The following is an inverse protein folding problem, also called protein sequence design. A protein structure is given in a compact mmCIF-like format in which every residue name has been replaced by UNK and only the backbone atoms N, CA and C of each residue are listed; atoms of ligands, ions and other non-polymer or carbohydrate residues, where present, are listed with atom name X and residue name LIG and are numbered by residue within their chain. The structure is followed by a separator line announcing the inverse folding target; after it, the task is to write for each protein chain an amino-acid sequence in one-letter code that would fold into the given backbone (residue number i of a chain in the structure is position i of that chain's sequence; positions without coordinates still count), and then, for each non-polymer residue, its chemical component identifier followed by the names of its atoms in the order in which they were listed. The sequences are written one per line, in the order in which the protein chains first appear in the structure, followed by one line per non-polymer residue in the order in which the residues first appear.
data_IF_254108294442
#
_entry.id   IF_254108294442
#
_cell.length_a   1.000
_cell.length_b   1.000
_cell.length_c   1.000
_cell.angle_alpha   90.00
_cell.angle_beta   90.00
_cell.angle_gamma   90.00
#
_symmetry.space_group_name_H-M   'P 1'
#
loop_
_entity.id
_entity.type
_entity.pdbx_description
1 polymer ?
#
# COMPACT_ATOMS: atom_id res chain seq x y z
N UNK A 1 -1.06 -19.26 -4.44
CA UNK A 1 -0.15 -17.88 -5.34
C UNK A 1 0.64 -17.77 -3.77
N UNK A 2 1.97 -18.07 -3.72
CA UNK A 2 2.61 -17.29 -2.78
C UNK A 2 3.18 -16.35 -3.03
N UNK A 3 2.80 -14.96 -1.93
CA UNK A 3 3.16 -13.76 -2.06
C UNK A 3 4.28 -14.30 -1.30
N UNK A 4 5.56 -13.72 -2.11
CA UNK A 4 6.69 -13.66 -1.09
C UNK A 4 7.15 -12.40 -0.58
N UNK A 5 6.71 -12.01 0.57
CA UNK A 5 6.77 -11.12 1.37
C UNK A 5 8.10 -10.61 2.73
N UNK A 6 9.14 -11.75 2.21
CA UNK A 6 10.51 -11.77 2.06
C UNK A 6 11.10 -10.82 0.81
N UNK A 7 10.71 -10.36 -0.18
CA UNK A 7 11.41 -9.28 -0.66
C UNK A 7 11.23 -7.76 0.09
N UNK A 8 12.25 -7.84 0.78
CA UNK A 8 12.63 -7.11 1.72
C UNK A 8 12.65 -5.54 1.96
N UNK A 9 11.66 -4.92 1.00
CA UNK A 9 11.49 -3.24 0.91
C UNK A 9 9.99 -2.99 1.04
N UNK A 10 9.85 -2.00 1.89
CA UNK A 10 8.39 -1.88 1.95
C UNK A 10 8.39 -0.33 2.13
N UNK A 11 7.46 0.33 1.22
CA UNK A 11 7.43 1.79 1.37
C UNK A 11 6.73 2.76 2.38
N UNK A 12 6.71 3.86 2.70
CA UNK A 12 5.77 4.51 3.73
C UNK A 12 5.03 5.07 2.06
N UNK A 13 3.29 5.19 2.72
CA UNK A 13 2.67 6.32 1.31
C UNK A 13 3.28 6.88 0.99
N UNK A 14 4.11 7.87 1.83
CA UNK A 14 4.70 9.31 1.42
C UNK A 14 6.24 9.38 0.85
N UNK A 15 6.67 8.42 0.50
CA UNK A 15 7.95 7.72 -0.50
C UNK A 15 7.09 7.75 -1.68
N UNK A 16 6.43 6.74 -1.84
CA UNK A 16 5.26 6.69 -3.24
C UNK A 16 4.92 7.80 -3.68
N UNK A 17 4.33 8.51 -3.09
CA UNK A 17 3.69 10.02 -3.49
C UNK A 17 4.63 10.77 -4.00
N UNK A 18 5.87 11.12 -3.07
CA UNK A 18 7.11 11.82 -3.46
C UNK A 18 7.59 11.51 -4.46
N UNK A 19 8.00 10.47 -4.86
CA UNK A 19 8.99 9.69 -6.34
C UNK A 19 8.14 9.88 -7.43
N UNK A 20 6.68 9.73 -7.28
CA UNK A 20 5.86 9.76 -8.26
C UNK A 20 5.80 11.12 -8.71
N UNK A 21 5.84 12.00 -7.93
CA UNK A 21 5.54 13.70 -8.06
C UNK A 21 7.69 13.99 -8.67
N UNK A 22 8.00 13.42 -7.83
CA UNK A 22 9.32 13.43 -8.64
C UNK A 22 9.46 12.95 -10.11
N UNK A 23 9.03 11.98 -10.60
CA UNK A 23 8.89 11.67 -12.15
C UNK A 23 8.11 12.10 -12.64
N UNK A 24 7.36 12.95 -12.46
CA UNK A 24 6.23 13.93 -12.93
C UNK A 24 7.09 15.30 -13.05
N UNK A 25 8.09 16.01 -12.44
CA UNK A 25 8.96 16.74 -12.55
C UNK A 25 9.72 15.62 -13.27
N UNK A 26 10.60 15.21 -13.40
CA UNK A 26 11.72 14.86 -14.94
C UNK A 26 11.00 14.44 -16.50
N UNK A 27 9.44 14.20 -16.00
CA UNK A 27 9.65 12.86 -17.50
C UNK A 27 8.43 13.99 -18.13
N UNK A 28 7.37 14.53 -17.51
CA UNK A 28 5.68 15.24 -17.36
C UNK A 28 4.92 14.11 -16.64
N UNK A 29 3.47 15.00 -16.78
CA UNK A 29 2.40 14.16 -16.08
C UNK A 29 2.53 13.08 -16.91
N UNK A 30 2.33 13.47 -18.48
CA UNK A 30 1.46 12.42 -19.30
C UNK A 30 2.07 10.89 -19.41
N UNK A 31 3.86 11.09 -19.31
CA UNK A 31 4.71 10.10 -19.54
C UNK A 31 4.74 9.44 -18.08
N UNK A 32 4.76 10.03 -16.94
CA UNK A 32 4.67 9.77 -15.67
C UNK A 32 3.28 8.76 -15.37
N UNK A 33 2.55 9.27 -16.31
CA UNK A 33 1.06 8.66 -16.11
C UNK A 33 1.09 7.26 -16.70
N UNK A 34 1.73 7.07 -17.51
CA UNK A 34 2.48 5.84 -18.47
C UNK A 34 3.41 4.86 -18.04
N UNK A 35 3.90 5.05 -16.75
CA UNK A 35 4.75 4.39 -15.93
C UNK A 35 3.65 3.56 -14.77
N UNK A 36 3.10 2.71 -15.11
CA UNK A 36 1.62 1.75 -14.49
C UNK A 36 2.54 1.34 -13.10
N UNK A 37 3.40 0.61 -13.01
CA UNK A 37 3.57 0.60 -11.44
C UNK A 37 4.08 1.52 -10.07
N UNK A 38 4.73 2.76 -10.78
CA UNK A 38 4.82 3.92 -10.30
C UNK A 38 3.66 4.71 -9.49
N UNK A 39 2.33 4.59 -10.67
CA UNK A 39 0.80 5.41 -10.47
C UNK A 39 0.28 4.35 -9.88
N UNK A 40 0.17 2.86 -9.86
CA UNK A 40 -0.40 1.84 -8.80
C UNK A 40 0.09 2.30 -7.38
N UNK A 41 1.32 2.65 -7.52
CA UNK A 41 2.10 2.86 -5.79
C UNK A 41 1.69 4.68 -5.31
N UNK A 42 1.41 5.31 -6.39
CA UNK A 42 1.16 6.74 -6.11
C UNK A 42 -0.26 6.45 -5.73
N UNK A 43 -1.23 6.29 -6.33
CA UNK A 43 -2.97 5.80 -6.31
C UNK A 43 -2.74 5.32 -4.60
N UNK A 44 -2.41 4.14 -4.60
CA UNK A 44 -2.41 3.38 -3.04
C UNK A 44 -2.00 4.27 -2.48
N UNK A 45 -0.81 4.75 -2.07
CA UNK A 45 -0.19 6.09 -1.41
C UNK A 45 -0.89 6.83 -0.58
N UNK A 46 -1.92 7.13 -1.66
CA UNK A 46 -2.86 8.18 -1.91
C UNK A 46 -4.36 7.54 -0.23
N UNK A 47 -4.64 6.37 -0.74
CA UNK A 47 -5.19 5.91 -0.37
C UNK A 47 -4.72 5.32 1.06
N UNK A 48 -3.75 4.90 1.55
CA UNK A 48 -3.51 4.52 2.42
C UNK A 48 -3.18 5.32 3.24
N UNK A 49 -3.20 7.05 3.26
CA UNK A 49 -3.46 8.17 3.82
C UNK A 49 -4.67 8.38 4.42
N UNK A 50 -5.66 8.13 3.75
CA UNK A 50 -6.92 8.55 3.85
C UNK A 50 -7.41 6.85 4.78
N UNK A 51 -7.26 5.95 4.93
CA UNK A 51 -6.84 4.81 5.52
C UNK A 51 -6.39 5.29 6.91
N UNK A 52 -5.22 5.51 7.02
CA UNK A 52 -4.77 5.83 8.56
C UNK A 52 -5.52 6.57 9.06
N UNK A 53 -6.24 7.75 8.38
CA UNK A 53 -7.15 8.65 9.56
C UNK A 53 -8.57 8.14 9.89
N UNK A 54 -9.14 6.74 9.07
CA UNK A 54 -9.77 6.03 9.87
C UNK A 54 -9.23 5.35 10.84
N UNK A 55 -8.32 4.51 10.97
CA UNK A 55 -7.89 3.32 11.44
C UNK A 55 -7.13 3.57 12.41
N UNK A 56 -6.29 5.10 12.45
CA UNK A 56 -5.16 5.74 13.65
C UNK A 56 -3.96 4.59 13.61
N UNK A 57 -3.82 3.82 12.23
CA UNK A 57 -2.58 3.17 11.71
C UNK A 57 -1.62 3.02 10.99
N UNK A 58 -0.86 3.33 11.03
CA UNK A 58 0.19 3.35 9.57
C UNK A 58 0.24 2.29 8.78
N UNK A 59 -0.17 2.51 7.65
CA UNK A 59 -0.08 1.24 6.47
C UNK A 59 1.43 1.55 5.76
N UNK A 60 1.47 0.55 5.50
CA UNK A 60 2.93 0.61 4.19
C UNK A 60 2.64 -0.34 3.03
N UNK A 61 3.37 -0.23 2.12
CA UNK A 61 2.96 -0.69 1.03
C UNK A 61 4.56 -1.23 0.16
N UNK A 62 4.60 -2.30 -0.62
CA UNK A 62 4.70 -3.25 -1.45
C UNK A 62 4.56 -3.12 -3.24
N UNK A 63 5.48 -3.16 -3.89
CA UNK A 63 5.41 -3.33 -5.25
C UNK A 63 5.48 -4.59 -5.59
N UNK A 64 4.59 -5.89 -5.64
CA UNK A 64 5.22 -6.88 -5.52
C UNK A 64 5.60 -7.05 -7.38
N UNK A 65 7.13 -8.07 -7.81
CA UNK A 65 7.09 -8.35 -8.97
C UNK A 65 6.44 -9.03 -10.19
N UNK A 66 4.95 -9.68 -9.34
CA UNK A 66 4.34 -10.35 -10.19
C UNK A 66 2.81 -10.04 -9.72
N UNK A 67 2.18 -9.67 -11.14
CA UNK A 67 0.94 -9.39 -11.15
C UNK A 67 -0.37 -10.59 -11.29
N UNK A 68 -1.21 -10.53 -10.29
CA UNK A 68 -1.90 -9.81 -9.43
C UNK A 68 -0.99 -10.19 -7.84
N UNK A 69 -1.45 -9.18 -6.81
CA UNK A 69 -1.78 -8.15 -6.72
C UNK A 69 -1.32 -7.38 -7.75
N UNK A 70 -1.85 -5.84 -7.83
CA UNK A 70 -0.82 -4.81 -8.22
C UNK A 70 0.17 -4.14 -7.54
N UNK A 71 -0.45 -4.09 -5.49
CA UNK A 71 -0.04 -3.45 -4.65
C UNK A 71 -0.10 -4.41 -3.32
N UNK A 72 0.75 -4.59 -2.22
CA UNK A 72 0.59 -5.29 -1.12
C UNK A 72 0.93 -4.20 0.03
N UNK A 73 -0.22 -3.82 0.40
CA UNK A 73 -0.27 -3.22 1.71
C UNK A 73 -0.45 -3.40 3.14
N UNK A 74 0.76 -3.12 4.29
CA UNK A 74 0.45 -3.94 5.75
C UNK A 74 0.76 -3.27 6.57
N UNK A 75 0.04 -3.43 7.71
CA UNK A 75 0.15 -2.52 8.71
C UNK A 75 1.64 -3.44 9.48
N UNK A 76 2.59 -2.63 10.19
CA UNK A 76 3.64 -3.05 10.96
C UNK A 76 3.62 -2.96 12.38
N UNK A 77 4.14 -4.30 13.07
CA UNK A 77 4.64 -4.21 14.26
C UNK A 77 6.00 -3.75 14.47
N UNK A 78 6.48 -2.52 15.07
CA UNK A 78 7.89 -2.16 15.36
C UNK A 78 8.12 -2.39 16.59
N UNK A 79 8.40 -4.00 17.14
CA UNK A 79 9.20 -4.15 18.65
C UNK A 79 10.33 -4.19 18.55
N UNK A 80 11.11 -3.94 19.36
CA UNK A 80 12.60 -3.21 19.56
C UNK A 80 13.98 -4.51 19.10
N UNK A 81 13.45 -5.89 18.51
CA UNK A 81 14.32 -6.34 17.78
C UNK A 81 13.90 -7.00 16.66
N UNK A 82 12.73 -6.97 16.00
CA UNK A 82 12.05 -6.87 14.73
C UNK A 82 10.31 -6.46 14.51
N UNK A 83 11.17 -5.98 12.66
CA UNK A 83 9.29 -5.25 12.11
C UNK A 83 8.69 -6.74 11.39
N UNK A 84 7.93 -6.65 12.06
CA UNK A 84 6.82 -7.66 12.04
C UNK A 84 5.77 -7.22 10.58
N UNK A 85 5.29 -7.90 9.76
CA UNK A 85 4.44 -7.24 8.98
C UNK A 85 3.30 -8.32 9.52
N UNK A 86 1.84 -7.58 9.67
CA UNK A 86 0.81 -7.56 9.98
C UNK A 86 -0.66 -6.76 9.04
N UNK A 87 -1.43 -7.95 8.92
CA UNK A 87 -3.01 -7.32 7.79
C UNK A 87 -2.24 -7.15 7.10
N UNK A 88 -2.24 -8.62 5.77
CA UNK A 88 -1.60 -7.57 4.63
C UNK A 88 -2.73 -7.83 3.87
N UNK A 89 -3.22 -6.51 3.20
CA UNK A 89 -4.34 -6.24 2.42
C UNK A 89 -3.73 -6.68 0.69
N UNK A 90 -4.29 -7.17 -0.20
CA UNK A 90 -4.46 -7.05 -1.49
C UNK A 90 -5.19 -5.95 -2.02
N UNK A 91 -4.12 -5.35 -2.66
CA UNK A 91 -4.80 -3.89 -4.12
C UNK A 91 -4.57 -4.14 -5.18
N UNK A 92 -5.48 -3.74 -5.53
CA UNK A 92 -6.00 -4.28 -6.95
C UNK A 92 -6.28 -2.33 -7.55
N UNK A 93 -5.46 -1.83 -8.38
CA UNK A 93 -5.60 -0.32 -8.77
C UNK A 93 -6.28 -0.33 -9.99
N UNK A 94 -7.30 0.77 -10.35
CA UNK A 94 -7.90 1.21 -11.68
C UNK A 94 -7.81 2.60 -11.91
N UNK A 95 -7.69 3.40 -13.04
CA UNK A 95 -8.26 4.69 -13.38
C UNK A 95 -9.82 4.70 -13.66
N UNK A 96 -10.43 6.28 -13.66
CA UNK A 96 -11.61 6.38 -14.47
C UNK A 96 -10.96 7.70 -15.03
N UNK A 97 -10.97 7.62 -16.35
CA UNK A 97 -10.23 8.85 -17.20
C UNK A 97 -11.37 9.30 -17.54
N UNK A 98 -10.85 10.38 -18.00
CA UNK A 98 -11.81 11.94 -18.55
C UNK A 98 -12.67 11.25 -19.88
N UNK A 99 -12.26 10.77 -20.46
CA UNK A 99 -12.65 9.94 -22.21
C UNK A 99 -13.70 8.77 -21.81
N UNK A 100 -13.86 8.31 -20.80
CA UNK A 100 -14.90 6.99 -20.80
C UNK A 100 -16.03 7.77 -20.12
N UNK A 101 -17.36 7.30 -20.88
CA UNK A 101 -18.56 7.81 -20.46
C UNK A 101 -19.19 7.72 -19.12
N UNK A 102 -18.95 6.01 -19.41
CA UNK A 102 -18.95 5.00 -17.81
C UNK A 102 -19.14 6.03 -16.57
N UNK A 103 -20.12 5.68 -16.17
CA UNK A 103 -20.05 6.07 -14.53
C UNK A 103 -19.35 5.30 -13.79
N UNK A 104 -19.07 5.80 -12.21
CA UNK A 104 -18.18 4.95 -11.14
C UNK A 104 -18.80 3.70 -11.05
N UNK A 105 -19.98 3.88 -10.91
CA UNK A 105 -20.28 2.35 -10.43
C UNK A 105 -20.91 1.71 -11.35
N UNK A 106 -20.64 1.93 -12.48
CA UNK A 106 -20.79 1.39 -13.65
C UNK A 106 -19.57 0.61 -14.01
N UNK A 107 -17.90 1.17 -13.65
CA UNK A 107 -16.56 1.00 -13.89
C UNK A 107 -16.48 -0.05 -12.80
N UNK A 108 -17.28 -0.05 -11.49
CA UNK A 108 -16.88 -0.72 -10.47
C UNK A 108 -16.96 -1.85 -10.53
N UNK A 109 -18.69 -2.18 -10.74
CA UNK A 109 -19.38 -3.15 -10.74
C UNK A 109 -19.03 -4.28 -12.32
N UNK A 110 -18.47 -3.45 -13.42
CA UNK A 110 -17.77 -4.32 -13.81
C UNK A 110 -16.39 -5.25 -13.76
N UNK A 111 -15.80 -4.37 -13.49
CA UNK A 111 -14.67 -4.85 -12.58
C UNK A 111 -15.02 -6.07 -11.47
N UNK A 112 -15.71 -5.43 -10.83
CA UNK A 112 -15.92 -7.00 -10.00
C UNK A 112 -17.15 -7.96 -10.27
N UNK A 113 -17.23 -8.03 -11.49
CA UNK A 113 -18.13 -8.83 -12.67
C UNK A 113 -17.18 -9.97 -13.50
N UNK A 114 -15.96 -8.98 -13.96
CA UNK A 114 -15.15 -9.73 -14.70
C UNK A 114 -13.82 -10.48 -14.29
N UNK A 115 -13.96 -10.52 -12.99
CA UNK A 115 -12.77 -11.16 -12.07
C UNK A 115 -13.12 -11.67 -10.79
N UNK A 116 -12.57 -12.95 -10.59
CA UNK A 116 -12.71 -13.10 -9.46
C UNK A 116 -11.62 -12.73 -8.34
N UNK A 117 -12.20 -11.97 -7.36
CA UNK A 117 -11.07 -11.65 -6.45
C UNK A 117 -11.00 -12.45 -5.13
N UNK A 118 -9.84 -12.23 -4.32
CA UNK A 118 -9.35 -12.58 -3.62
C UNK A 118 -10.53 -12.27 -2.63
N UNK A 119 -10.97 -12.60 -1.38
CA UNK A 119 -11.90 -11.78 -0.37
C UNK A 119 -10.79 -10.39 0.26
N UNK A 120 -9.82 -10.93 0.61
CA UNK A 120 -8.53 -9.55 1.08
C UNK A 120 -8.16 -8.87 0.31
N UNK A 121 -8.61 -9.11 -1.05
CA UNK A 121 -8.45 -7.76 -2.37
C UNK A 121 -8.98 -6.49 -1.77
N UNK A 122 -9.07 -5.40 -1.89
CA UNK A 122 -9.12 -3.60 -1.85
C UNK A 122 -9.13 -3.45 -3.13
N UNK A 123 -10.18 -3.20 -3.75
CA UNK A 123 -10.20 -2.05 -5.12
C UNK A 123 -10.29 -0.85 -5.05
N UNK A 124 -8.87 -0.02 -5.22
CA UNK A 124 -8.50 1.64 -5.25
C UNK A 124 -8.72 2.30 -6.96
N UNK A 125 -10.05 3.06 -6.55
CA UNK A 125 -9.70 3.85 -7.98
C UNK A 125 -9.40 5.48 -8.24
N UNK A 126 -8.41 5.70 -9.03
CA UNK A 126 -8.34 7.44 -9.33
C UNK A 126 -9.32 8.15 -10.46
N UNK A 127 -10.28 8.45 -9.43
CA UNK A 127 -11.11 9.18 -10.88
C UNK A 127 -10.11 10.53 -11.01
N UNK A 128 -9.82 10.73 -12.47
CA UNK A 128 -9.08 11.17 -13.50
C UNK A 128 -9.91 12.05 -14.25
N UNK A 129 -10.81 12.31 -13.30
CA UNK A 129 -11.86 13.57 -14.65
C UNK A 129 -12.71 14.75 -13.63
N UNK A 130 -13.48 15.89 -14.05
CA UNK A 130 -14.49 16.51 -13.38
C UNK A 130 -15.47 16.18 -13.37
N UNK A 131 -15.28 14.98 -12.41
CA UNK A 131 -16.84 14.44 -11.95
C UNK A 131 -16.92 15.23 -10.44
N UNK A 132 -18.48 15.27 -9.83
CA UNK A 132 -18.82 15.85 -8.89
C UNK A 132 -19.62 14.74 -8.46
N UNK A 133 -19.26 13.59 -7.23
CA UNK A 133 -19.38 12.65 -6.11
C UNK A 133 -20.37 13.23 -5.63
N UNK A 134 -21.64 13.73 -6.03
CA UNK A 134 -22.71 14.33 -5.55
C UNK A 134 -23.45 13.46 -4.20
N UNK A 135 -23.25 12.01 -4.40
CA UNK A 135 -23.91 11.02 -2.96
C UNK A 135 -23.18 10.07 -3.05
N UNK A 136 -22.12 9.45 -2.32
CA UNK A 136 -21.43 8.92 -1.84
C UNK A 136 -22.64 7.47 -0.95
N UNK A 137 -23.39 7.71 -0.81
CA UNK A 137 -24.69 6.82 0.10
C UNK A 137 -25.71 6.15 -1.35
N UNK A 138 -25.48 6.83 -2.05
CA UNK A 138 -26.41 6.07 -3.44
C UNK A 138 -25.29 4.81 -4.24
N UNK A 139 -23.60 5.56 -4.40
CA UNK A 139 -22.80 5.08 -5.22
C UNK A 139 -22.58 3.64 -4.09
N UNK A 140 -22.74 3.77 -2.89
CA UNK A 140 -22.63 2.03 -2.21
C UNK A 140 -23.86 1.56 -2.38
N UNK A 141 -24.98 1.65 -2.34
CA UNK A 141 -26.15 1.28 -2.50
C UNK A 141 -26.12 0.18 -4.14
N UNK A 142 -25.70 0.97 -5.03
CA UNK A 142 -25.03 0.57 -6.43
C UNK A 142 -24.26 -0.49 -6.52
N UNK A 143 -22.87 -0.56 -5.66
CA UNK A 143 -21.95 -1.50 -5.64
C UNK A 143 -22.16 -2.49 -4.65
N UNK A 144 -23.09 -2.54 -3.96
CA UNK A 144 -23.84 -3.52 -2.88
C UNK A 144 -25.06 -4.21 -3.99
N UNK A 145 -25.36 -3.80 -4.47
CA UNK A 145 -26.37 -4.48 -5.05
C UNK A 145 -25.52 -5.76 -6.22
N UNK A 146 -24.32 -5.53 -6.23
CA UNK A 146 -23.35 -6.55 -6.71
C UNK A 146 -23.05 -7.30 -5.59
N UNK A 147 -22.95 -7.42 -4.70
CA UNK A 147 -22.77 -8.19 -3.58
C UNK A 147 -21.21 -9.02 -3.87
N UNK A 148 -20.28 -7.21 -4.01
CA UNK A 148 -18.88 -7.75 -4.02
C UNK A 148 -18.43 -8.69 -2.70
N UNK A 149 -17.44 -9.49 -3.10
CA UNK A 149 -16.45 -10.48 -2.83
C UNK A 149 -15.37 -10.17 -2.66
N UNK A 150 -15.12 -9.07 -1.94
CA UNK A 150 -13.76 -8.33 -2.09
C UNK A 150 -13.94 -7.43 -0.19
N UNK A 151 -13.13 -6.72 -0.09
CA UNK A 151 -12.72 -6.52 1.80
C UNK A 151 -13.39 -4.98 1.31
N UNK A 152 -12.63 -4.65 -0.04
CA UNK A 152 -13.35 -3.02 0.00
C UNK A 152 -12.29 -2.58 -1.00
N UNK A 153 -13.85 -1.28 -1.08
CA UNK A 153 -13.72 -0.28 -2.68
C UNK A 153 -13.22 0.93 -2.18
N UNK A 154 -12.63 1.28 -2.51
CA UNK A 154 -11.99 2.66 -2.24
C UNK A 154 -12.30 3.86 -4.13
N UNK A 155 -12.35 4.68 -3.43
CA UNK A 155 -12.21 6.13 -4.57
C UNK A 155 -11.17 6.80 -4.10
N UNK A 156 -10.29 7.36 -4.55
CA UNK A 156 -9.50 8.67 -4.91
C UNK A 156 -9.64 9.42 -5.90
N UNK A 157 -10.62 10.96 -5.33
CA UNK A 157 -10.75 12.19 -6.33
C UNK A 157 -9.74 12.95 -6.07
N UNK A 158 -9.44 14.09 -6.68
CA UNK A 158 -8.23 15.39 -6.54
C UNK A 158 -9.66 16.26 -6.62
N UNK A 159 -9.86 16.79 -6.29
CA UNK A 159 -10.64 17.93 -5.04
C UNK A 159 -9.72 19.25 -5.69
N UNK A 160 -8.56 19.39 -5.78
CA UNK A 160 -7.98 20.83 -6.07
C UNK A 160 -6.42 20.04 -6.59
N UNK A 161 -6.22 20.37 -7.72
CA UNK A 161 -4.95 19.59 -8.50
C UNK A 161 -3.41 20.86 -8.17
N UNK A 162 -4.40 22.46 -7.80
CA UNK A 162 -2.83 23.36 -7.35
C UNK A 162 -2.70 23.01 -5.77
N UNK A 163 -3.54 22.75 -5.27
CA UNK A 163 -3.23 22.06 -3.27
C UNK A 163 -3.11 20.80 -3.38
N UNK A 164 -2.84 20.07 -4.35
CA UNK A 164 -2.66 18.69 -4.09
C UNK A 164 -3.91 18.28 -2.77
N UNK A 165 -5.04 18.63 -3.16
CA UNK A 165 -6.08 18.04 -1.84
C UNK A 165 -6.82 17.37 -2.69
N UNK A 166 -7.33 15.92 -2.01
CA UNK A 166 -7.32 15.01 -2.60
C UNK A 166 -9.09 14.70 -1.52
N UNK A 167 -10.01 13.80 -2.23
CA UNK A 167 -10.99 13.25 -1.28
C UNK A 167 -10.69 11.43 -1.57
N UNK A 168 -10.28 10.97 -0.04
CA UNK A 168 -10.64 9.70 -0.32
C UNK A 168 -11.67 9.19 0.16
N UNK A 169 -12.67 8.33 0.03
CA UNK A 169 -13.77 7.24 0.14
C UNK A 169 -14.35 6.31 -0.31
N UNK A 170 -14.14 5.80 1.08
CA UNK A 170 -14.70 3.89 1.01
C UNK A 170 -16.06 3.91 0.58
N UNK A 171 -16.77 3.26 -0.30
CA UNK A 171 -17.75 2.76 -0.63
C UNK A 171 -18.25 1.63 -0.45
N UNK A 172 -17.34 0.52 0.38
CA UNK A 172 -18.13 -1.07 0.20
C UNK A 172 -16.74 -1.03 1.54
N UNK A 173 -17.65 -1.67 2.58
CA UNK A 173 -18.20 -2.43 2.85
C UNK A 173 -19.48 -1.16 3.94
N UNK A 174 -18.62 0.10 4.06
CA UNK A 174 -19.52 1.09 4.86
C UNK A 174 -18.89 2.08 3.80
N UNK A 175 -19.84 3.45 3.91
CA UNK A 175 -19.42 4.84 3.50
C UNK A 175 -18.60 5.47 4.72
N UNK A 176 -17.41 5.63 4.04
CA UNK A 176 -16.43 6.86 4.88
C UNK A 176 -15.47 7.58 3.63
N UNK A 177 -15.31 8.67 4.12
CA UNK A 177 -15.05 9.77 3.46
C UNK A 177 -14.08 10.76 3.92
N UNK A 178 -12.79 11.16 3.72
CA UNK A 178 -11.60 12.24 4.45
C UNK A 178 -11.51 12.63 3.18
N UNK A 179 -11.55 13.85 3.68
CA UNK A 179 -10.44 15.22 2.73
C UNK A 179 -8.76 15.51 2.99
N UNK A 180 -7.98 15.05 2.41
CA UNK A 180 -6.14 14.73 2.79
C UNK A 180 -5.91 16.07 1.90
N UNK A 181 -4.99 16.64 2.70
CA UNK A 181 -3.77 17.70 1.56
C UNK A 181 -2.46 16.46 1.97
N UNK A 182 -2.30 15.84 0.79
CA UNK A 182 -1.22 14.60 0.96
C UNK A 182 0.29 15.88 1.47
N UNK A 183 0.62 16.69 0.78
CA UNK A 183 1.66 17.63 1.51
C UNK A 183 1.77 17.72 3.21
N UNK A 184 0.82 18.12 3.65
CA UNK A 184 1.10 18.23 5.06
C UNK A 184 0.62 16.70 5.67
N UNK A 185 -0.08 16.01 5.30
CA UNK A 185 0.07 14.44 5.76
C UNK A 185 1.46 13.78 5.62
N UNK A 186 2.14 14.07 4.69
CA UNK A 186 3.87 13.55 4.37
C UNK A 186 4.32 14.48 5.49
N UNK A 187 4.39 15.85 5.34
CA UNK A 187 5.10 16.17 6.95
C UNK A 187 4.86 16.06 7.83
N UNK A 188 3.56 15.71 8.50
CA UNK A 188 3.79 14.95 9.74
C UNK A 188 4.04 13.83 9.97
N UNK A 189 4.11 13.06 8.42
CA UNK A 189 4.35 11.39 8.64
C UNK A 189 6.03 11.48 8.29
N UNK A 190 7.22 12.64 8.40
CA UNK A 190 8.28 12.49 8.07
C UNK A 190 9.09 11.60 9.24
N UNK A 191 8.45 11.42 10.33
CA UNK A 191 9.20 10.56 11.45
C UNK A 191 9.14 9.41 11.49
N UNK A 192 8.40 8.30 10.78
CA UNK A 192 8.12 7.31 10.51
C UNK A 192 9.05 6.70 9.72
N UNK A 193 9.75 7.18 9.32
CA UNK A 193 10.79 6.38 8.35
C UNK A 193 10.69 6.30 6.68
N UNK A 194 11.32 5.97 5.91
CA UNK A 194 10.59 6.17 4.56
C UNK A 194 10.95 4.90 3.82
N UNK A 195 11.98 4.17 4.16
CA UNK A 195 12.00 2.78 3.65
C UNK A 195 11.81 1.61 5.07
N UNK A 196 11.03 0.55 5.19
CA UNK A 196 11.51 -0.37 6.22
C UNK A 196 12.39 -1.47 5.55
N UNK A 197 12.83 -2.03 6.13
CA UNK A 197 13.59 -3.92 5.55
C UNK A 197 13.14 -4.42 6.45
N UNK A 198 12.35 -5.34 6.38
CA UNK A 198 12.17 -6.87 7.09
C UNK A 198 13.61 -7.33 7.57
N UNK A 199 14.57 -7.20 8.39
CA UNK A 199 15.16 -8.65 8.45
C UNK A 199 15.03 -9.94 7.88
N UNK A 200 15.52 -10.79 7.15
CA UNK A 200 15.26 -11.88 7.15
C UNK A 200 15.12 -12.60 8.37
N UNK A 201 14.68 -13.41 9.26
CA UNK A 201 14.14 -14.70 10.39
C UNK A 201 14.35 -15.64 9.30
N UNK A 202 15.35 -16.50 9.57
CA UNK A 202 15.49 -18.03 9.03
C UNK A 202 16.03 -18.60 7.99
N UNK A 203 17.07 -19.23 7.82
CA UNK A 203 17.41 -19.91 6.78
C UNK A 203 16.01 -21.01 6.52
N UNK A 204 15.81 -21.38 4.58
CA UNK A 204 15.30 -22.21 4.47
C UNK A 204 15.46 -23.85 5.34
N UNK A 205 14.50 -24.47 6.25
CA UNK A 205 15.27 -25.36 6.75
C UNK A 205 14.52 -26.46 5.81
N UNK A 206 15.24 -27.21 4.97
CA UNK A 206 14.53 -27.72 3.82
C UNK A 206 13.94 -28.84 5.02
N UNK A 207 13.28 -30.14 4.67
CA UNK A 207 12.48 -30.88 5.65
C UNK A 207 13.61 -32.22 5.56
N UNK A 208 15.08 -32.26 4.83
CA UNK A 208 16.02 -33.12 4.79
C UNK A 208 17.19 -32.63 5.05
N UNK A 209 17.46 -32.27 6.63
CA UNK A 209 19.05 -32.73 6.88
C UNK A 209 19.12 -32.53 8.83
N UNK A 210 18.30 -33.26 9.66
CA UNK A 210 18.97 -33.42 10.59
C UNK A 210 20.40 -34.01 10.43
N UNK A 211 21.45 -33.29 10.70
CA UNK A 211 22.50 -33.97 11.38
C UNK A 211 22.78 -32.88 11.77
N UNK A 212 23.35 -33.95 13.34
CA UNK A 212 24.22 -33.35 14.40
C UNK A 212 25.61 -32.59 13.98
N UNK A 213 25.21 -31.29 14.50
CA UNK A 213 26.62 -30.64 14.15
C UNK A 213 27.39 -30.70 15.58
N UNK A 214 28.08 -31.09 16.08
CA UNK A 214 29.10 -31.52 17.82
C UNK A 214 29.38 -30.35 17.73
N UNK A 215 29.23 -29.26 19.04
CA UNK A 215 29.58 -27.96 18.64
C UNK A 215 31.55 -28.53 19.59
N UNK A 216 32.77 -28.06 18.76
CA UNK A 216 33.78 -27.83 19.68
C UNK A 216 33.77 -26.46 20.06
N UNK A 217 34.09 -26.61 21.05
CA UNK A 217 34.44 -25.66 22.45
C UNK A 217 35.43 -25.33 22.04
N UNK A 218 36.31 -24.08 21.20
CA UNK A 218 37.56 -23.59 21.05
C UNK A 218 37.37 -22.44 22.52
N UNK A 219 38.86 -22.30 23.23
CA UNK A 219 38.69 -21.77 24.13
C UNK A 219 38.85 -19.74 23.75
N UNK A 220 37.80 -19.39 24.68
CA UNK A 220 38.43 -18.03 24.84
C UNK A 220 39.63 -17.81 25.82
N UNK A 221 40.92 -16.25 24.85
CA UNK A 221 41.87 -16.31 25.24
C UNK A 221 41.21 -14.82 26.46
N UNK A 222 41.44 -15.18 27.71
CA UNK A 222 41.56 -14.47 29.14
C UNK A 222 42.55 -13.07 28.88
N UNK A 223 41.49 -11.98 28.29
CA UNK A 223 42.65 -10.85 28.54
C UNK A 223 42.83 -10.18 30.41
N UNK A 224 43.97 -10.42 30.47
CA UNK A 224 44.57 -9.84 31.87
C UNK A 224 44.47 -8.31 31.43
N UNK A 225 43.77 -7.73 33.09
CA UNK A 225 44.16 -5.92 32.72
C UNK A 225 45.28 -6.02 33.57
N UNK A 226 46.94 -5.86 33.03
CA UNK A 226 47.93 -5.52 33.57
C UNK A 226 47.97 -3.93 34.02
N UNK A 227 47.95 -3.61 35.38
CA UNK A 227 47.65 -2.48 36.05
C UNK A 227 49.21 -1.82 36.23
N UNK A 228 48.37 0.28 36.31
CA UNK A 228 49.45 0.92 36.70
C UNK A 228 50.79 0.97 36.66
N UNK A 229 51.80 2.27 36.11
CA UNK A 229 52.21 3.16 36.71
C UNK A 229 52.02 4.67 36.76
#
# INVERSE_FOLDING_TARGET
MDIDITKNIWYSPCYAIYNFKQLIQQIGVEKAFNKKKGLEAYITGIALLGVKHYEGRMWWLQVPDEDPPDILAATMSLNSKQVGVKNIQLVEVYRIEDRKKESIADTVKRKLKDKVYDPKTSLVGLINRDEAIKDLSDLNKQIEAVKPNIASVWIVGNIDPLQNNYIVAQLWPEVKSYKINIDQECKALSKFGVVLRTHRSMKRVSASTVKRIRVKREQIPTLIPGGSY
#
